data_IF_664626250304
#
_entry.id   IF_664626250304
#
_cell.length_a   1.000
_cell.length_b   1.000
_cell.length_c   1.000
_cell.angle_alpha   90.00
_cell.angle_beta   90.00
_cell.angle_gamma   90.00
#
_symmetry.space_group_name_H-M   'P 1'
#
loop_
_entity.id
_entity.type
_entity.pdbx_description
1 polymer ?
#
# COMPACT_ATOMS: atom_id res chain seq x y z
N UNK A 1 3.74 -21.10 -3.87
CA UNK A 1 4.01 -22.21 -4.12
C UNK A 1 5.52 -23.02 -4.85
N UNK A 2 5.91 -23.90 -4.64
CA UNK A 2 6.69 -24.38 -5.46
C UNK A 2 6.69 -25.28 -6.92
N UNK A 3 8.10 -25.45 -7.29
CA UNK A 3 8.17 -25.44 -8.53
C UNK A 3 6.97 -27.03 -9.03
N UNK A 4 6.61 -28.02 -8.07
CA UNK A 4 6.19 -29.01 -8.34
C UNK A 4 5.04 -28.79 -8.19
N UNK A 5 4.45 -28.04 -7.31
CA UNK A 5 3.08 -27.39 -6.70
C UNK A 5 2.74 -26.56 -7.96
N UNK A 6 3.23 -25.89 -8.74
CA UNK A 6 2.90 -25.17 -10.52
C UNK A 6 2.80 -26.21 -11.30
N UNK A 7 3.65 -27.20 -11.61
CA UNK A 7 3.24 -28.63 -12.71
C UNK A 7 1.81 -28.73 -12.05
N UNK A 8 1.32 -29.11 -10.85
CA UNK A 8 -0.12 -29.60 -10.55
C UNK A 8 -0.95 -28.57 -11.06
N UNK A 9 -0.69 -27.36 -10.66
CA UNK A 9 -1.69 -26.13 -11.00
C UNK A 9 -1.45 -26.39 -12.64
N UNK A 10 -0.96 -26.62 -12.70
CA UNK A 10 -0.79 -26.23 -14.58
C UNK A 10 -1.80 -27.46 -15.02
N UNK A 11 -1.18 -28.61 -14.17
CA UNK A 11 -2.21 -29.87 -14.96
C UNK A 11 -3.97 -29.63 -14.09
N UNK A 12 -3.91 -29.42 -13.12
CA UNK A 12 -5.54 -28.69 -12.79
C UNK A 12 -6.71 -27.72 -13.91
N UNK A 13 -5.42 -26.61 -14.53
CA UNK A 13 -5.75 -25.89 -14.94
C UNK A 13 -6.30 -26.36 -16.50
N UNK A 14 -5.46 -27.34 -17.02
CA UNK A 14 -5.73 -28.17 -17.97
C UNK A 14 -7.03 -29.27 -18.22
N UNK A 15 -7.04 -29.53 -16.90
CA UNK A 15 -7.82 -30.63 -16.52
C UNK A 15 -9.42 -30.11 -16.81
N UNK A 16 -9.58 -28.58 -16.63
CA UNK A 16 -10.68 -27.71 -16.62
C UNK A 16 -10.46 -27.16 -17.96
N UNK A 17 -9.42 -26.76 -18.08
CA UNK A 17 -9.83 -26.10 -19.98
C UNK A 17 -10.53 -27.28 -20.65
N UNK A 18 -9.99 -28.91 -20.66
CA UNK A 18 -10.53 -29.62 -21.35
C UNK A 18 -11.70 -29.78 -21.08
N UNK A 19 -12.52 -29.41 -19.59
CA UNK A 19 -13.47 -30.01 -19.25
C UNK A 19 -14.40 -28.40 -19.27
N UNK A 20 -14.32 -27.75 -20.38
CA UNK A 20 -15.05 -26.13 -20.83
C UNK A 20 -14.94 -25.83 -19.90
N UNK A 21 -14.13 -25.47 -18.83
CA UNK A 21 -13.75 -24.50 -17.52
C UNK A 21 -14.18 -24.66 -16.28
N UNK A 22 -15.25 -26.05 -16.35
CA UNK A 22 -15.38 -26.44 -15.26
C UNK A 22 -15.93 -27.94 -14.88
N UNK A 23 -15.74 -28.85 -13.70
CA UNK A 23 -15.56 -30.30 -13.36
C UNK A 23 -16.59 -30.58 -11.58
N UNK A 24 -17.06 -31.00 -11.95
CA UNK A 24 -17.13 -31.85 -9.97
C UNK A 24 -15.81 -31.68 -9.49
N UNK A 25 -16.22 -31.59 -8.20
CA UNK A 25 -15.07 -32.01 -7.24
C UNK A 25 -14.73 -33.58 -6.89
N UNK A 26 -15.36 -34.62 -7.13
CA UNK A 26 -15.04 -35.63 -7.08
C UNK A 26 -14.23 -35.93 -8.30
N UNK A 27 -15.05 -35.63 -9.96
CA UNK A 27 -14.16 -35.98 -11.06
C UNK A 27 -12.96 -35.37 -11.09
N UNK A 28 -12.57 -34.08 -10.48
CA UNK A 28 -11.59 -33.75 -10.84
C UNK A 28 -10.37 -34.40 -10.59
N UNK A 29 -10.78 -35.22 -9.06
CA UNK A 29 -9.33 -36.19 -8.54
C UNK A 29 -8.82 -37.38 -9.43
N UNK A 30 -10.35 -37.90 -9.50
CA UNK A 30 -9.66 -38.84 -10.63
C UNK A 30 -9.36 -38.90 -12.00
N UNK A 31 -9.82 -37.89 -12.25
CA UNK A 31 -8.71 -37.06 -13.87
C UNK A 31 -7.49 -37.05 -13.86
N UNK A 32 -7.68 -36.01 -12.23
CA UNK A 32 -5.89 -35.98 -12.08
C UNK A 32 -4.90 -37.40 -12.08
N UNK A 33 -5.60 -38.24 -10.92
CA UNK A 33 -4.91 -39.14 -10.98
C UNK A 33 -4.93 -40.08 -12.48
N UNK A 34 -5.45 -39.83 -12.95
CA UNK A 34 -5.61 -40.71 -14.26
C UNK A 34 -4.41 -40.12 -15.58
N UNK A 35 -3.99 -38.72 -15.13
CA UNK A 35 -3.15 -38.01 -15.65
C UNK A 35 -1.44 -38.63 -15.55
N UNK A 36 -1.75 -38.68 -14.02
CA UNK A 36 -0.14 -38.74 -13.43
C UNK A 36 -0.37 -39.32 -11.93
N UNK A 37 -0.05 -40.74 -12.32
CA UNK A 37 -0.32 -41.77 -10.99
C UNK A 37 0.56 -41.07 -9.41
N UNK A 38 1.92 -40.10 -9.94
CA UNK A 38 2.78 -39.44 -8.95
C UNK A 38 1.89 -38.63 -8.34
N UNK A 39 0.65 -38.30 -8.23
CA UNK A 39 -0.27 -37.05 -7.41
C UNK A 39 -0.48 -37.58 -6.17
N UNK A 40 0.26 -37.33 -5.42
CA UNK A 40 -0.74 -37.01 -3.93
C UNK A 40 -1.71 -36.16 -3.83
N UNK A 41 -2.43 -36.71 -3.14
CA UNK A 41 -3.99 -36.65 -3.03
C UNK A 41 -4.07 -34.98 -1.59
N UNK A 42 -3.10 -35.65 -0.78
CA UNK A 42 -3.24 -34.58 0.28
C UNK A 42 -2.37 -32.70 -0.87
N UNK A 43 -1.14 -33.38 -1.17
CA UNK A 43 -0.59 -32.18 -2.25
C UNK A 43 -1.61 -31.70 -3.67
N UNK A 44 -2.32 -32.20 -3.80
CA UNK A 44 -3.20 -31.91 -4.68
C UNK A 44 -4.38 -30.88 -4.32
N UNK A 45 -4.67 -31.06 -3.55
CA UNK A 45 -5.81 -30.63 -1.97
C UNK A 45 -5.47 -29.37 -1.53
N UNK A 46 -4.21 -29.38 -1.21
CA UNK A 46 -3.11 -27.73 -0.93
C UNK A 46 -3.56 -26.92 -1.93
N UNK A 47 -2.81 -27.34 -3.38
CA UNK A 47 -2.50 -26.69 -4.37
C UNK A 47 -4.04 -26.23 -4.87
N UNK A 48 -5.26 -26.97 -4.54
CA UNK A 48 -6.37 -26.38 -5.19
C UNK A 48 -6.85 -24.92 -4.11
N UNK A 49 -6.22 -25.64 -2.95
CA UNK A 49 -6.67 -24.30 -1.75
C UNK A 49 -6.38 -23.24 -2.23
N UNK A 50 -4.77 -23.31 -2.49
CA UNK A 50 -4.45 -21.98 -2.78
C UNK A 50 -4.75 -21.78 -3.82
N UNK A 51 -5.07 -22.20 -5.22
CA UNK A 51 -5.72 -21.72 -6.46
C UNK A 51 -7.07 -20.64 -6.29
N UNK A 52 -7.59 -21.47 -5.10
CA UNK A 52 -8.87 -20.74 -4.53
C UNK A 52 -8.67 -19.19 -3.76
N UNK A 53 -7.81 -19.57 -3.11
CA UNK A 53 -7.89 -18.62 -1.89
C UNK A 53 -6.64 -17.12 -1.95
N UNK A 54 -5.74 -17.61 -2.89
CA UNK A 54 -4.44 -16.98 -2.43
C UNK A 54 -4.34 -16.26 -4.53
N UNK A 55 -4.54 -17.28 -5.58
CA UNK A 55 -4.16 -16.65 -6.67
C UNK A 55 -5.36 -16.57 -7.39
N UNK A 56 -6.46 -16.97 -6.95
CA UNK A 56 -8.04 -16.75 -7.41
C UNK A 56 -8.20 -16.93 -8.83
N UNK A 57 -7.12 -18.29 -9.24
CA UNK A 57 -7.36 -19.11 -10.58
C UNK A 57 -8.78 -19.61 -10.96
N UNK A 58 -9.27 -20.55 -9.84
CA UNK A 58 -10.28 -21.13 -9.90
C UNK A 58 -11.22 -20.68 -8.73
N UNK A 59 -12.66 -21.12 -8.77
CA UNK A 59 -13.45 -21.01 -7.92
C UNK A 59 -14.27 -21.96 -7.69
N UNK A 60 -14.96 -22.04 -6.27
CA UNK A 60 -15.77 -23.20 -5.86
C UNK A 60 -17.40 -22.80 -6.24
N UNK A 61 -18.00 -23.44 -7.00
CA UNK A 61 -19.33 -22.96 -7.03
C UNK A 61 -20.35 -24.45 -6.51
N UNK A 62 -20.74 -24.59 -5.59
CA UNK A 62 -21.22 -25.51 -4.90
C UNK A 62 -20.83 -26.63 -4.88
N UNK A 63 -20.62 -28.17 -5.71
CA UNK A 63 -20.00 -29.03 -5.75
C UNK A 63 -19.05 -29.31 -7.13
N UNK A 64 -18.68 -28.16 -7.57
CA UNK A 64 -17.94 -27.91 -8.81
C UNK A 64 -16.93 -26.73 -8.60
N UNK A 65 -15.73 -27.02 -9.00
CA UNK A 65 -14.63 -26.44 -9.38
C UNK A 65 -14.69 -25.78 -11.11
N UNK A 66 -14.73 -24.01 -11.07
CA UNK A 66 -14.83 -23.37 -11.95
C UNK A 66 -13.67 -22.92 -12.72
N UNK A 67 -12.89 -22.75 -13.68
CA UNK A 67 -11.92 -21.83 -13.93
C UNK A 67 -12.44 -20.42 -13.83
N UNK A 68 -11.65 -19.38 -13.41
CA UNK A 68 -11.77 -18.17 -13.10
C UNK A 68 -11.45 -17.48 -14.63
N UNK A 69 -11.81 -16.32 -15.04
CA UNK A 69 -10.65 -15.10 -15.58
C UNK A 69 -9.34 -14.87 -15.42
N UNK A 70 -8.83 -15.63 -14.21
CA UNK A 70 -7.65 -15.12 -13.50
C UNK A 70 -6.81 -16.82 -13.93
N UNK A 71 -7.55 -17.60 -13.96
CA UNK A 71 -7.41 -19.23 -14.48
C UNK A 71 -7.33 -19.13 -15.98
N UNK A 72 -7.78 -18.73 -16.46
CA UNK A 72 -8.05 -18.62 -18.21
C UNK A 72 -6.46 -17.60 -18.84
N UNK A 73 -6.37 -16.44 -18.10
CA UNK A 73 -5.07 -15.71 -18.48
C UNK A 73 -3.62 -16.03 -17.59
N UNK A 74 -3.87 -16.91 -16.65
CA UNK A 74 -2.75 -18.09 -16.07
C UNK A 74 -2.45 -19.13 -16.81
N UNK A 75 -3.51 -19.83 -17.53
CA UNK A 75 -3.33 -21.23 -18.90
C UNK A 75 -2.45 -20.28 -19.93
N UNK A 76 -2.90 -19.15 -20.33
CA UNK A 76 -2.54 -18.56 -21.85
C UNK A 76 -0.90 -17.96 -21.16
N UNK A 77 -0.46 -17.58 -20.26
CA UNK A 77 0.91 -16.78 -19.75
C UNK A 77 1.63 -18.02 -19.27
N UNK A 78 0.94 -19.32 -18.38
CA UNK A 78 2.14 -20.08 -17.65
C UNK A 78 1.86 -19.59 -16.21
N UNK A 79 1.76 -20.78 -15.93
CA UNK A 79 1.70 -20.74 -14.03
C UNK A 79 2.49 -19.51 -12.86
N UNK A 80 3.82 -20.50 -13.47
CA UNK A 80 5.00 -19.81 -12.56
C UNK A 80 5.50 -18.27 -13.01
N UNK A 81 4.97 -17.88 -14.44
CA UNK A 81 5.32 -16.36 -14.77
C UNK A 81 4.01 -15.72 -13.74
N UNK A 82 2.81 -16.13 -13.86
CA UNK A 82 1.14 -15.44 -13.48
C UNK A 82 1.54 -15.91 -12.07
N UNK A 83 2.11 -16.38 -11.11
CA UNK A 83 2.56 -16.88 -9.62
C UNK A 83 3.45 -15.40 -9.39
N UNK A 84 4.59 -15.04 -10.46
CA UNK A 84 5.69 -14.09 -10.59
C UNK A 84 5.13 -13.02 -10.50
N UNK A 85 4.08 -12.45 -11.60
CA UNK A 85 3.60 -11.66 -11.79
C UNK A 85 2.69 -10.95 -10.34
N UNK A 86 1.87 -12.19 -9.55
CA UNK A 86 0.93 -11.21 -8.70
C UNK A 86 2.21 -11.27 -7.44
N UNK A 87 3.44 -11.99 -7.14
CA UNK A 87 4.20 -11.51 -6.30
C UNK A 87 5.01 -10.37 -6.12
N UNK A 88 5.12 -9.87 -7.55
CA UNK A 88 5.87 -8.60 -7.82
C UNK A 88 4.99 -7.64 -7.50
N UNK A 89 3.29 -7.50 -7.93
CA UNK A 89 2.60 -6.38 -7.71
C UNK A 89 2.45 -6.42 -5.76
N UNK A 90 2.19 -7.61 -5.14
CA UNK A 90 2.01 -7.17 -4.62
C UNK A 90 2.95 -6.47 -3.55
N UNK A 91 4.34 -6.76 -4.05
CA UNK A 91 5.44 -6.27 -3.21
C UNK A 91 5.66 -4.47 -3.67
N UNK A 92 5.32 -4.11 -5.13
CA UNK A 92 4.83 -3.36 -5.60
C UNK A 92 3.81 -2.10 -4.38
N UNK A 93 2.79 -2.72 -4.37
CA UNK A 93 1.59 -2.20 -3.22
C UNK A 93 2.27 -1.79 -1.93
N UNK A 94 2.96 -2.77 -0.94
CA UNK A 94 3.98 -2.82 0.09
C UNK A 94 4.77 -1.40 -0.16
N UNK A 95 5.57 -1.10 -0.91
CA UNK A 95 6.54 -0.19 -1.54
C UNK A 95 5.77 1.11 -1.51
N UNK A 96 4.34 1.10 -2.12
CA UNK A 96 4.07 2.44 -2.06
C UNK A 96 3.05 2.95 -0.88
N UNK A 97 2.39 1.66 -0.15
CA UNK A 97 1.66 2.01 0.98
C UNK A 97 2.77 2.48 1.44
N UNK A 98 4.48 2.09 2.11
CA UNK A 98 5.21 2.58 3.26
C UNK A 98 5.80 4.24 2.41
N UNK A 99 5.60 4.41 0.76
CA UNK A 99 5.85 5.66 0.69
C UNK A 99 4.90 6.90 0.82
N UNK A 100 3.44 6.27 0.83
CA UNK A 100 2.11 7.18 1.43
C UNK A 100 2.13 7.21 2.94
N UNK A 101 2.67 6.42 3.53
CA UNK A 101 3.49 6.67 4.88
C UNK A 101 4.06 7.68 5.18
N UNK A 102 4.77 7.60 4.61
CA UNK A 102 6.65 8.49 4.79
C UNK A 102 6.08 9.64 4.65
N UNK A 103 5.09 10.06 3.02
CA UNK A 103 4.54 11.36 2.65
C UNK A 103 3.82 11.52 4.08
N UNK A 104 2.63 11.30 4.60
CA UNK A 104 2.10 11.72 5.12
C UNK A 104 3.00 12.11 6.54
N UNK A 105 4.13 11.48 7.05
CA UNK A 105 4.79 11.99 7.96
C UNK A 105 5.14 13.54 7.79
N UNK A 106 6.11 13.47 6.39
CA UNK A 106 6.69 14.46 5.82
C UNK A 106 5.53 15.74 5.71
N UNK A 107 4.38 15.22 5.81
CA UNK A 107 3.55 16.67 5.36
C UNK A 107 3.19 17.16 6.79
N UNK A 108 3.22 15.91 8.06
CA UNK A 108 2.92 16.71 9.16
C UNK A 108 4.05 17.13 9.02
N UNK A 109 5.32 17.52 9.34
CA UNK A 109 6.47 18.02 9.90
C UNK A 109 6.65 19.01 8.85
N UNK A 110 6.25 19.09 7.72
CA UNK A 110 6.40 20.57 7.08
C UNK A 110 5.12 21.52 7.62
N UNK A 111 3.75 20.78 7.95
CA UNK A 111 2.67 21.17 8.54
C UNK A 111 3.10 21.94 9.85
N UNK A 112 3.85 21.34 10.59
CA UNK A 112 4.10 21.76 12.18
C UNK A 112 5.27 23.03 12.12
N UNK A 113 6.35 22.78 11.25
CA UNK A 113 7.55 23.59 10.64
C UNK A 113 6.52 25.00 10.43
N UNK A 114 5.13 25.33 9.77
CA UNK A 114 4.62 26.12 9.27
C UNK A 114 4.28 26.37 10.17
N UNK A 115 3.19 25.77 11.54
CA UNK A 115 2.49 26.36 12.77
C UNK A 115 3.68 27.60 13.79
N UNK A 116 4.53 26.87 13.61
CA UNK A 116 6.47 27.26 14.08
C UNK A 116 6.42 28.81 13.87
N UNK A 117 6.60 28.27 12.23
CA UNK A 117 7.11 29.78 12.09
C UNK A 117 5.87 30.83 12.39
N UNK A 118 4.38 30.32 11.72
CA UNK A 118 3.30 31.59 12.24
C UNK A 118 2.98 31.67 13.88
N UNK A 119 3.65 31.25 14.61
CA UNK A 119 4.08 31.59 16.13
C UNK A 119 4.70 32.62 16.38
N UNK A 120 6.07 32.18 15.64
CA UNK A 120 7.28 33.17 16.08
C UNK A 120 6.93 33.93 15.69
N UNK A 121 6.40 34.30 14.42
CA UNK A 121 5.89 35.49 13.94
C UNK A 121 5.01 36.23 14.39
N UNK A 122 3.77 35.95 15.12
CA UNK A 122 3.20 36.76 15.73
C UNK A 122 4.04 36.89 17.36
N UNK A 123 4.18 36.42 17.66
CA UNK A 123 4.68 36.81 19.01
C UNK A 123 6.03 37.97 18.80
N UNK A 124 6.83 38.06 17.90
CA UNK A 124 7.48 38.97 17.10
C UNK A 124 7.36 40.21 16.89
N UNK A 125 5.94 40.03 16.20
CA UNK A 125 4.96 41.35 15.58
C UNK A 125 4.26 42.04 16.94
N UNK A 126 3.63 41.13 17.91
CA UNK A 126 3.04 41.39 19.03
C UNK A 126 4.19 41.98 19.80
N UNK A 127 5.33 41.64 20.21
CA UNK A 127 6.55 42.12 20.86
C UNK A 127 6.68 43.89 19.73
N UNK A 128 7.09 43.87 18.79
CA UNK A 128 6.85 44.76 17.86
C UNK A 128 5.62 46.31 18.63
N UNK A 129 4.84 45.93 18.36
CA UNK A 129 3.29 46.58 18.58
C UNK A 129 3.55 47.06 20.20
N UNK A 130 3.40 46.32 20.70
CA UNK A 130 3.83 46.71 22.34
C UNK A 130 4.92 47.83 22.35
N UNK A 131 6.15 47.41 22.22
CA UNK A 131 7.23 48.65 22.43
C UNK A 131 7.80 49.75 21.91
N UNK A 132 6.43 49.75 20.62
CA UNK A 132 6.20 50.73 19.28
C UNK A 132 5.84 51.94 20.31
N UNK A 133 5.01 51.94 21.02
CA UNK A 133 3.83 52.98 21.97
C UNK A 133 5.10 53.41 23.18
N UNK A 134 5.59 52.71 23.72
CA UNK A 134 6.86 53.18 24.66
C UNK A 134 8.04 53.88 24.06
N UNK A 135 8.60 53.33 23.10
CA UNK A 135 9.88 53.68 22.41
C UNK A 135 9.09 55.15 22.06
N UNK A 136 8.28 55.34 21.78
CA UNK A 136 7.42 56.89 21.19
C UNK A 136 7.88 57.98 22.29
N UNK A 137 7.13 56.95 23.50
CA UNK A 137 6.95 57.75 24.87
C UNK A 137 8.24 57.68 25.41
N UNK A 138 9.18 57.23 25.38
CA UNK A 138 10.87 57.06 25.88
C UNK A 138 11.59 58.25 24.86
N UNK A 139 11.00 58.51 23.78
CA UNK A 139 12.09 59.32 22.81
C UNK A 139 11.64 60.94 23.14
N UNK A 140 10.27 60.78 23.24
CA UNK A 140 9.19 62.14 24.11
C UNK A 140 10.07 62.87 25.57
N UNK A 141 10.20 61.91 25.80
CA UNK A 141 10.47 61.79 27.45
C UNK A 141 12.45 62.58 27.82
N UNK A 142 12.88 61.67 26.59
CA UNK A 142 14.47 61.73 26.11
C UNK A 142 14.51 63.10 25.74
N UNK A 143 13.82 63.57 24.58
CA UNK A 143 13.70 64.59 24.14
C UNK A 143 13.29 65.95 25.53
N UNK A 144 12.40 65.82 25.87
CA UNK A 144 11.78 66.63 27.18
C UNK A 144 13.49 66.63 27.95
N UNK A 145 13.56 65.68 28.76
CA UNK A 145 15.09 66.46 29.54
C UNK A 145 16.14 66.49 28.48
N UNK A 146 16.55 66.66 27.22
CA UNK A 146 17.76 67.22 26.56
C UNK A 146 17.51 68.71 26.34
N UNK A 147 15.93 69.08 26.27
CA UNK A 147 15.66 70.40 26.13
C UNK A 147 15.57 70.80 27.63
N UNK A 148 15.74 70.42 28.47
CA UNK A 148 15.41 71.03 30.04
C UNK A 148 17.21 71.08 30.17
N UNK A 149 18.03 70.38 29.87
CA UNK A 149 19.77 70.27 29.69
C UNK A 149 19.92 71.58 29.64
N UNK A 150 19.37 71.89 27.73
CA UNK A 150 20.34 73.06 27.20
C UNK A 150 19.55 74.23 27.23
N UNK A 151 18.34 73.80 27.83
CA UNK A 151 18.02 75.75 28.54
C UNK A 151 17.38 76.33 29.39
N UNK A 152 18.38 75.53 30.48
CA UNK A 152 18.20 75.92 31.89
C UNK A 152 19.84 76.83 32.32
N UNK A 153 20.30 78.04 31.41
CA UNK A 153 21.02 79.02 31.28
C UNK A 153 20.57 80.33 31.02
#
# INVERSE_FOLDING_TARGET
>A
MNEKQNIIAEKILLVLKESNGHIRESDLLDKLESVDNSFNQLESTFVISRMIEDYKLIYRSKSWICLSSNGEVAINLGISKYIRKIHSNQRLDIKMKRLEVISKILSIIKDSHTILTIAVTAVCTSLIYTLSPNLKELLKLFLQWCKSIFFSS
#
